data_IF_376403122641
#
_entry.id   IF_376403122641
#
_cell.length_a   1.000
_cell.length_b   1.000
_cell.length_c   1.000
_cell.angle_alpha   90.00
_cell.angle_beta   90.00
_cell.angle_gamma   90.00
#
_symmetry.space_group_name_H-M   'P 1'
#
loop_
_entity.id
_entity.type
_entity.pdbx_description
1 polymer ?
#
# COMPACT_ATOMS: atom_id res chain seq x y z
N UNK A 1 2.67 -5.69 12.76
CA UNK A 1 3.03 -4.92 12.05
C UNK A 1 1.63 -4.20 10.96
N UNK A 2 2.36 -2.89 10.22
CA UNK A 2 1.75 -2.11 9.59
C UNK A 2 1.65 -2.73 8.08
N UNK A 3 0.43 -2.15 7.48
CA UNK A 3 0.11 -2.75 5.75
C UNK A 3 -0.67 -1.61 5.22
N UNK A 4 -0.28 -0.83 4.33
CA UNK A 4 -1.02 0.40 3.59
C UNK A 4 -0.80 0.05 2.13
N UNK A 5 -2.14 0.76 1.73
CA UNK A 5 -2.61 1.25 0.61
C UNK A 5 -2.29 2.51 0.52
N UNK A 6 -1.19 2.65 -0.76
CA UNK A 6 -0.36 3.86 -0.87
C UNK A 6 -0.93 4.38 -2.35
N UNK A 7 -1.85 5.35 -2.30
CA UNK A 7 -2.19 6.22 -3.43
C UNK A 7 -2.37 7.33 -3.63
N UNK A 8 -2.51 7.92 -4.75
CA UNK A 8 -3.02 9.48 -5.21
C UNK A 8 -4.38 9.24 -6.06
N UNK A 9 -5.41 8.30 -5.57
CA UNK A 9 -6.39 8.16 -6.01
C UNK A 9 -6.33 7.55 -7.49
N UNK A 10 -5.67 7.79 -8.28
CA UNK A 10 -5.26 7.30 -9.81
C UNK A 10 -4.84 6.19 -9.53
N UNK A 11 -3.49 6.06 -9.25
CA UNK A 11 -2.50 5.33 -8.70
C UNK A 11 -2.17 4.64 -7.57
N UNK A 12 -1.72 3.12 -7.73
CA UNK A 12 -1.64 2.39 -6.16
C UNK A 12 0.07 2.02 -5.94
N UNK A 13 0.80 2.49 -5.33
CA UNK A 13 2.02 1.71 -4.92
C UNK A 13 1.47 0.10 -4.61
N UNK A 14 2.38 -0.57 -5.47
CA UNK A 14 2.67 -1.94 -5.12
C UNK A 14 3.92 -2.45 -5.03
N UNK A 15 4.72 -3.21 -4.59
CA UNK A 15 6.04 -3.99 -4.19
C UNK A 15 5.75 -5.01 -4.41
N UNK A 16 7.15 -6.06 -4.52
CA UNK A 16 7.34 -7.30 -4.55
C UNK A 16 9.17 -7.78 -3.57
N UNK A 17 9.05 -8.65 -3.25
CA UNK A 17 10.43 -9.04 -2.36
C UNK A 17 10.83 -10.24 -3.81
N UNK A 18 12.44 -10.66 -3.85
CA UNK A 18 12.96 -11.40 -4.45
C UNK A 18 12.76 -12.95 -4.08
N UNK A 19 12.40 -12.75 -2.77
CA UNK A 19 12.14 -14.63 -2.34
C UNK A 19 10.32 -14.72 -2.32
N UNK A 20 9.51 -14.02 -2.51
CA UNK A 20 8.00 -14.18 -3.66
C UNK A 20 8.11 -14.86 -4.92
N UNK A 21 7.16 -15.94 -4.84
CA UNK A 21 6.51 -16.53 -5.96
C UNK A 21 6.89 -15.51 -7.55
N UNK A 22 7.17 -15.54 -8.23
CA UNK A 22 7.22 -15.03 -9.34
C UNK A 22 5.82 -14.25 -9.73
N UNK A 23 5.99 -12.82 -10.37
CA UNK A 23 4.81 -12.11 -10.45
C UNK A 23 3.69 -11.77 -9.13
N UNK A 24 4.13 -12.28 -8.18
CA UNK A 24 3.58 -12.00 -6.54
C UNK A 24 3.95 -10.35 -6.66
N UNK A 25 2.74 -9.60 -6.15
CA UNK A 25 3.08 -8.41 -6.00
C UNK A 25 2.08 -8.08 -4.49
N UNK A 26 2.48 -6.87 -3.93
CA UNK A 26 1.23 -6.88 -2.74
C UNK A 26 1.49 -5.45 -1.97
N UNK A 27 0.93 -4.89 -1.23
CA UNK A 27 1.14 -3.90 -0.53
C UNK A 27 2.41 -3.23 0.15
N UNK A 28 2.94 -2.79 0.36
CA UNK A 28 4.24 -2.36 1.46
C UNK A 28 3.32 -2.31 2.87
N UNK A 29 4.60 -2.96 3.47
CA UNK A 29 3.99 -3.23 5.03
C UNK A 29 5.41 -3.22 5.89
N UNK A 30 5.40 -3.46 7.17
CA UNK A 30 6.50 -3.35 8.13
C UNK A 30 5.99 -3.16 9.72
N UNK A 31 7.09 -3.32 10.24
CA UNK A 31 6.91 -3.55 11.86
C UNK A 31 6.97 -2.00 12.25
N UNK A 32 6.21 -1.86 13.40
CA UNK A 32 6.30 -0.95 14.42
C UNK A 32 7.26 -1.01 15.25
N UNK A 33 7.43 0.23 15.12
CA UNK A 33 9.41 0.30 16.14
C UNK A 33 8.50 0.73 17.33
N UNK A 34 9.47 0.50 18.91
CA UNK A 34 9.31 1.26 19.94
C UNK A 34 8.89 3.15 20.04
N UNK A 35 8.03 3.27 20.56
CA UNK A 35 8.21 4.94 20.69
C UNK A 35 6.93 5.28 19.39
N UNK A 36 6.73 4.50 18.38
CA UNK A 36 6.30 4.58 17.31
C UNK A 36 4.82 4.50 16.58
N UNK A 37 3.88 5.31 16.81
CA UNK A 37 2.47 5.41 16.41
C UNK A 37 2.32 4.31 15.07
N UNK A 38 1.59 3.54 15.31
CA UNK A 38 1.36 3.12 13.56
C UNK A 38 1.21 4.10 12.37
N UNK A 39 0.49 5.07 12.41
CA UNK A 39 0.63 6.01 11.23
C UNK A 39 1.86 6.34 10.80
N UNK A 40 2.80 6.46 12.32
CA UNK A 40 4.00 7.02 11.63
C UNK A 40 5.02 6.08 11.13
N UNK A 41 4.55 5.01 11.31
CA UNK A 41 5.29 3.49 10.93
C UNK A 41 5.27 3.27 9.25
N UNK A 42 4.00 3.63 8.95
CA UNK A 42 3.53 4.17 7.63
C UNK A 42 4.03 4.91 6.90
N UNK A 43 4.14 6.03 7.49
CA UNK A 43 4.95 7.16 7.05
C UNK A 43 6.86 6.99 6.46
N UNK A 44 7.19 6.41 7.51
CA UNK A 44 8.73 5.86 7.60
C UNK A 44 8.84 4.30 6.83
N UNK A 45 7.92 3.80 6.35
CA UNK A 45 8.00 2.02 5.95
C UNK A 45 8.08 2.82 4.41
N UNK A 46 7.07 2.89 4.36
CA UNK A 46 6.90 3.68 2.69
C UNK A 46 8.43 4.95 2.45
N UNK A 47 9.05 5.50 3.09
CA UNK A 47 9.92 6.34 3.11
C UNK A 47 11.57 5.28 2.34
N UNK A 48 11.47 4.37 3.56
CA UNK A 48 12.26 3.79 3.49
C UNK A 48 12.46 2.39 2.40
N UNK A 49 11.40 1.96 2.39
CA UNK A 49 10.98 0.81 0.51
C UNK A 49 10.89 1.44 -0.43
N UNK A 50 10.97 2.47 -0.65
CA UNK A 50 10.24 3.47 -1.58
C UNK A 50 10.56 4.57 -1.84
N UNK A 51 11.17 5.15 -0.89
CA UNK A 51 11.37 6.55 -1.35
C UNK A 51 10.03 7.90 -1.66
N UNK A 52 9.01 7.26 -1.66
CA UNK A 52 7.88 8.28 -1.52
C UNK A 52 7.61 7.96 -0.04
N UNK A 53 6.96 10.27 -0.05
CA UNK A 53 6.30 10.80 1.07
C UNK A 53 4.96 10.71 1.36
N UNK A 54 4.63 9.94 1.82
CA UNK A 54 2.89 10.03 2.14
C UNK A 54 2.56 11.29 3.34
N UNK A 55 1.48 11.36 2.84
CA UNK A 55 0.96 12.61 3.69
C UNK A 55 -0.36 12.60 4.36
N UNK A 56 -1.64 11.90 3.89
CA UNK A 56 -2.62 11.41 5.20
C UNK A 56 -1.99 10.44 5.22
N UNK A 57 -2.92 9.70 6.47
CA UNK A 57 -2.45 8.40 6.66
C UNK A 57 -4.06 7.56 7.67
N UNK A 58 -4.92 6.61 6.63
CA UNK A 58 -5.86 7.00 7.71
C UNK A 58 -6.05 5.12 7.87
N UNK A 59 -6.27 4.60 9.59
CA UNK A 59 -6.74 3.03 9.48
C UNK A 59 -8.21 2.62 8.80
N UNK A 60 -7.90 1.02 8.29
CA UNK A 60 -8.95 0.87 7.61
C UNK A 60 -9.49 -0.10 8.24
N UNK A 61 -8.37 -1.42 9.03
CA UNK A 61 -9.13 -2.51 9.60
C UNK A 61 -7.73 -3.49 9.64
N UNK A 62 -7.62 -3.95 11.10
CA UNK A 62 -7.17 -5.21 11.39
C UNK A 62 -6.95 -6.49 11.27
N UNK A 63 -6.26 -7.19 10.79
CA UNK A 63 -6.22 -9.09 10.37
C UNK A 63 -5.31 -9.95 11.68
N UNK A 64 -5.94 -10.47 12.50
CA UNK A 64 -5.22 -11.06 13.20
C UNK A 64 -3.89 -11.91 11.68
N UNK A 65 -2.56 -12.19 11.81
CA UNK A 65 -1.82 -12.72 11.66
C UNK A 65 -0.53 -13.98 12.22
N UNK A 66 -1.34 -14.71 12.34
CA UNK A 66 -0.60 -16.41 13.27
C UNK A 66 0.70 -16.20 12.80
N UNK A 67 1.30 -16.32 11.73
CA UNK A 67 3.01 -16.83 11.39
C UNK A 67 3.80 -15.69 11.11
N UNK A 68 4.95 -15.36 12.29
CA UNK A 68 4.84 -15.67 13.25
C UNK A 68 3.71 -15.30 14.27
N UNK A 69 3.15 -15.00 15.26
CA UNK A 69 2.13 -14.54 16.58
C UNK A 69 2.16 -12.98 16.06
N UNK A 70 0.96 -12.30 15.51
CA UNK A 70 1.04 -10.63 14.87
C UNK A 70 -0.20 -10.44 14.95
N UNK A 71 -0.58 -9.34 14.75
CA UNK A 71 -1.57 -7.93 14.44
C UNK A 71 -0.89 -7.13 12.78
N UNK A 72 -1.98 -7.48 11.84
CA UNK A 72 -1.56 -6.39 10.66
C UNK A 72 -2.86 -5.42 11.08
N UNK A 73 -1.82 -4.15 10.63
CA UNK A 73 -2.73 -3.16 11.06
C UNK A 73 -2.95 -2.49 9.65
N UNK A 74 -3.88 -2.58 8.90
CA UNK A 74 -4.38 -2.15 8.00
C UNK A 74 -4.57 -0.61 7.35
N UNK A 75 -4.11 0.39 6.56
CA UNK A 75 -4.20 1.53 6.08
C UNK A 75 -4.02 2.05 5.38
N UNK A 76 -5.28 2.84 4.74
CA UNK A 76 -4.69 4.03 3.52
C UNK A 76 -4.20 4.98 3.92
N UNK A 77 -3.15 5.19 2.69
CA UNK A 77 -2.28 6.26 2.94
C UNK A 77 -1.95 7.52 1.67
N UNK A 78 -2.58 8.80 1.39
CA UNK A 78 -1.77 9.69 0.17
C UNK A 78 -0.79 9.40 0.39
N UNK A 79 -0.48 9.63 -1.31
CA UNK A 79 0.60 10.02 -1.18
C UNK A 79 0.79 10.21 -3.10
N UNK A 80 1.05 11.73 -3.50
CA UNK A 80 1.11 12.30 -5.26
C UNK A 80 2.01 11.18 -5.67
N UNK A 81 1.99 10.67 -7.24
CA UNK A 81 2.75 9.52 -7.76
C UNK A 81 4.51 10.75 -7.51
N UNK A 82 5.12 9.65 -7.50
CA UNK A 82 7.08 10.63 -7.38
C UNK A 82 7.58 9.35 -7.79
N UNK A 83 8.77 10.08 -8.07
CA UNK A 83 9.74 8.64 -8.36
C UNK A 83 9.97 7.92 -7.47
N UNK A 84 10.22 6.36 -7.30
CA UNK A 84 10.52 5.71 -6.40
C UNK A 84 12.02 5.24 -6.96
N UNK A 85 12.43 5.31 -5.06
CA UNK A 85 13.91 4.16 -4.81
C UNK A 85 13.99 3.26 -3.85
N UNK A 86 14.09 2.37 -4.79
CA UNK A 86 13.84 0.91 -3.78
C UNK A 86 14.38 0.71 -3.00
N UNK A 87 14.63 0.19 -1.91
CA UNK A 87 15.62 -0.61 -0.57
C UNK A 87 15.88 -1.98 -1.16
N UNK A 88 16.85 -2.14 -0.59
CA UNK A 88 17.24 -3.76 -0.35
C UNK A 88 16.33 -4.85 -0.15
N UNK A 89 15.46 -4.26 0.65
CA UNK A 89 14.27 -5.57 0.52
C UNK A 89 13.48 -5.59 -0.20
N UNK A 90 13.48 -4.69 -1.32
CA UNK A 90 12.35 -5.09 -2.76
C UNK A 90 13.25 -5.18 -4.03
N UNK A 91 12.72 -6.01 -4.44
CA UNK A 91 12.95 -6.61 -6.02
C UNK A 91 12.52 -5.32 -6.87
N UNK A 92 11.63 -4.68 -6.63
CA UNK A 92 10.37 -3.72 -7.68
C UNK A 92 9.78 -2.87 -6.42
N UNK A 93 9.20 -1.89 -6.90
CA UNK A 93 8.10 -0.91 -6.88
C UNK A 93 8.01 -0.49 -7.76
N UNK A 94 6.20 -0.28 -8.07
CA UNK A 94 5.65 0.34 -9.39
C UNK A 94 4.48 1.19 -8.74
N UNK A 95 4.29 2.16 -9.50
CA UNK A 95 2.80 2.57 -10.25
C UNK A 95 1.58 2.13 -10.39
N UNK A 96 0.93 1.78 -10.02
CA UNK A 96 -0.42 1.00 -11.31
C UNK A 96 -1.58 2.05 -11.47
N UNK A 97 -2.10 2.24 -12.63
CA UNK A 97 -3.63 2.65 -12.60
C UNK A 97 -4.36 1.66 -12.09
N UNK A 98 -5.06 1.49 -11.93
CA UNK A 98 -6.74 0.77 -12.32
C UNK A 98 -6.38 -0.11 -13.67
N UNK A 99 -6.66 0.44 -14.28
CA UNK A 99 -6.50 -0.22 -15.81
C UNK A 99 -5.53 -1.10 -15.85
N UNK A 100 -4.10 -0.59 -15.48
CA UNK A 100 -3.33 -1.28 -15.71
C UNK A 100 -3.20 -2.57 -15.07
N UNK A 101 -3.51 -2.46 -13.46
CA UNK A 101 -3.50 -3.28 -13.04
C UNK A 101 -4.71 -4.36 -13.55
N UNK A 102 -5.62 -4.13 -13.31
CA UNK A 102 -6.59 -5.06 -13.58
C UNK A 102 -6.20 -5.94 -14.87
N UNK A 103 -5.38 -5.09 -16.13
CA UNK A 103 -5.26 -5.89 -17.25
C UNK A 103 -4.13 -7.16 -16.82
N UNK A 104 -3.48 -6.44 -16.22
CA UNK A 104 -1.91 -7.53 -15.29
C UNK A 104 -2.36 -8.67 -14.86
N UNK A 105 -3.59 -8.28 -14.25
CA UNK A 105 -4.17 -9.76 -12.79
C UNK A 105 -5.03 -10.17 -13.59
N UNK A 106 -5.58 -10.10 -15.08
CA UNK A 106 -6.49 -10.65 -16.25
C UNK A 106 -5.76 -11.74 -16.69
N UNK A 107 -4.26 -10.66 -17.24
CA UNK A 107 -3.03 -11.88 -18.18
C UNK A 107 -2.85 -13.22 -17.32
N UNK A 108 -2.50 -12.65 -16.29
CA UNK A 108 -2.07 -13.80 -15.27
C UNK A 108 -0.28 -12.86 -14.97
N UNK A 109 0.17 -12.10 -15.27
CA UNK A 109 1.06 -11.06 -15.36
C UNK A 109 1.62 -10.53 -13.98
N UNK A 110 0.21 -10.59 -13.24
CA UNK A 110 0.83 -10.12 -11.68
C UNK A 110 -0.43 -10.75 -10.99
N UNK A 111 0.12 -11.52 -9.79
CA UNK A 111 -0.25 -12.12 -9.10
C UNK A 111 -0.59 -11.41 -7.74
N UNK A 112 -2.25 -11.54 -7.26
CA UNK A 112 -2.50 -10.78 -6.06
C UNK A 112 -2.13 -11.79 -4.92
N UNK A 113 -2.17 -10.63 -3.73
CA UNK A 113 -2.09 -11.81 -2.62
C UNK A 113 -3.09 -12.69 -2.40
N UNK A 114 -2.85 -13.54 -1.33
CA UNK A 114 -3.25 -14.62 -0.93
C UNK A 114 -5.07 -13.58 -0.61
N UNK A 115 -6.22 -15.20 -1.13
CA UNK A 115 -7.76 -14.10 -1.03
C UNK A 115 -7.89 -14.14 0.32
N UNK A 116 -7.65 -14.31 1.16
CA UNK A 116 -7.31 -14.67 2.83
C UNK A 116 -6.70 -13.11 3.33
N UNK A 117 -5.62 -12.89 2.54
CA UNK A 117 -4.54 -11.75 3.04
C UNK A 117 -5.90 -10.02 3.29
N UNK A 118 -5.44 -9.32 3.99
CA UNK A 118 -5.93 -8.00 4.32
C UNK A 118 -5.28 -6.81 3.12
N UNK A 119 -4.36 -7.70 2.74
CA UNK A 119 -3.19 -6.78 1.68
C UNK A 119 -4.17 -6.97 0.35
N UNK A 120 -4.93 -8.29 -0.58
CA UNK A 120 -6.01 -8.38 -1.01
C UNK A 120 -6.92 -7.59 -0.89
N UNK A 121 -7.60 -7.45 0.25
CA UNK A 121 -8.98 -7.05 0.87
C UNK A 121 -8.89 -5.55 0.17
N UNK A 122 -7.55 -4.84 0.91
CA UNK A 122 -6.96 -3.01 0.53
C UNK A 122 -7.03 -2.76 -0.94
N UNK A 123 -6.41 -3.97 -1.38
CA UNK A 123 -6.33 -3.40 -3.11
C UNK A 123 -7.18 -3.90 -3.72
N UNK A 124 -8.24 -4.54 -3.49
CA UNK A 124 -9.76 -4.94 -4.10
C UNK A 124 -10.58 -3.65 -3.63
N UNK A 125 -10.50 -3.31 -2.60
CA UNK A 125 -11.27 -1.89 -1.93
C UNK A 125 -10.68 -0.67 -2.97
N UNK A 126 -9.88 -0.97 -3.28
CA UNK A 126 -8.92 0.40 -4.19
C UNK A 126 -9.14 0.34 -5.73
N UNK A 127 -9.56 -0.89 -5.83
CA UNK A 127 -9.73 -1.12 -7.67
C UNK A 127 -10.89 -0.62 -7.61
N UNK A 128 -11.91 -1.28 -6.67
CA UNK A 128 -13.65 -1.39 -6.98
C UNK A 128 -13.88 0.19 -6.57
N UNK A 129 -13.29 1.33 -5.98
CA UNK A 129 -13.64 2.36 -5.39
C UNK A 129 -13.46 3.64 -6.55
N UNK A 130 -12.87 3.43 -7.46
CA UNK A 130 -12.80 4.30 -8.81
C UNK A 130 -12.61 5.65 -8.51
N UNK A 131 -11.88 6.54 -9.70
CA UNK A 131 -11.96 7.50 -9.46
C UNK A 131 -12.99 8.32 -9.15
N UNK A 132 -14.08 8.29 -9.54
CA UNK A 132 -15.24 9.22 -9.07
C UNK A 132 -16.00 8.99 -7.45
N UNK A 133 -15.73 8.26 -6.86
CA UNK A 133 -15.59 7.77 -5.45
C UNK A 133 -15.15 8.80 -4.69
N UNK A 134 -16.10 9.61 -4.14
CA UNK A 134 -15.36 10.41 -2.97
C UNK A 134 -14.61 9.63 -1.28
N UNK A 135 -13.67 8.88 -2.13
CA UNK A 135 -12.55 8.65 -1.08
C UNK A 135 -11.69 9.53 -0.74
N UNK A 136 -11.21 8.81 0.50
CA UNK A 136 -9.97 9.52 1.40
C UNK A 136 -8.80 10.61 0.55
N UNK A 137 -8.49 9.87 -0.23
CA UNK A 137 -7.73 10.17 -1.64
C UNK A 137 -8.04 11.92 -2.08
N UNK A 138 -9.17 11.41 -2.50
CA UNK A 138 -10.13 13.40 -3.43
C UNK A 138 -9.91 14.06 -2.24
N UNK A 139 -10.34 13.78 -1.06
CA UNK A 139 -11.11 14.92 -0.14
C UNK A 139 -9.60 15.68 0.98
N UNK A 140 -8.66 14.44 1.11
CA UNK A 140 -8.29 15.51 2.13
C UNK A 140 -6.49 15.71 1.23
N UNK A 141 -6.55 15.69 -0.06
CA UNK A 141 -5.09 16.25 -0.59
C UNK A 141 -5.67 17.39 -0.75
N UNK A 142 -6.80 18.06 -0.80
CA UNK A 142 -6.74 19.68 -0.97
C UNK A 142 -6.66 20.03 0.81
N UNK A 143 -6.70 19.82 1.87
CA UNK A 143 -6.37 20.26 2.97
C UNK A 143 -4.73 20.23 3.78
N UNK A 144 -3.99 19.72 2.75
CA UNK A 144 -3.07 19.54 3.50
C UNK A 144 -1.96 20.50 3.20
N UNK A 145 -2.32 21.52 3.52
CA UNK A 145 -1.69 22.71 2.89
C UNK A 145 -1.51 23.59 4.70
N UNK A 146 -2.09 23.34 5.92
CA UNK A 146 -2.30 23.92 6.77
C UNK A 146 -2.08 22.96 7.53
N UNK A 147 -0.81 23.52 8.83
CA UNK A 147 -0.57 23.00 9.90
C UNK A 147 -1.62 23.27 11.23
#
# INVERSE_FOLDING_TARGET
AVIMCVSDGEKILLGRQATWPEKRWSLLAGFIEPGESPEQTVVREVWEESGVKVGHVRYVASQPWPMPMGLMLGFEAYAPEQPIAISDELQAACWYSREQLRGLIASGDLLLPDALSISRSLIMRWLDAGPQDRVFWHTEAGKGGQP
#
